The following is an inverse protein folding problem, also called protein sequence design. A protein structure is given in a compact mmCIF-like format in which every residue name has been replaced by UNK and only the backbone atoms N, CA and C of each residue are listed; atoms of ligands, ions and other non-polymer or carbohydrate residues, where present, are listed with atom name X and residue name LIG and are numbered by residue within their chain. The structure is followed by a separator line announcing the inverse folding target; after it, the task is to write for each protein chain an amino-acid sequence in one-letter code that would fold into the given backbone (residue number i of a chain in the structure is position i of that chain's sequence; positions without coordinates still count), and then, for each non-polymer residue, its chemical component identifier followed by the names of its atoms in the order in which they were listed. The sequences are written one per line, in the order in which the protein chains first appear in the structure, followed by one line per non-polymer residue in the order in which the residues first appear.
data_IF_278887196855
#
_entry.id   IF_278887196855
#
_cell.length_a   1.000
_cell.length_b   1.000
_cell.length_c   1.000
_cell.angle_alpha   90.00
_cell.angle_beta   90.00
_cell.angle_gamma   90.00
#
_symmetry.space_group_name_H-M   'P 1'
#
loop_
_entity.id
_entity.type
_entity.pdbx_description
1 polymer ?
#
# COMPACT_ATOMS: atom_id res chain seq x y z
N UNK A 1 -27.87 -28.36 14.89
CA UNK A 1 -26.84 -27.33 14.92
C UNK A 1 -25.53 -27.98 14.71
N UNK A 2 -25.09 -29.07 15.09
CA UNK A 2 -23.47 -29.66 14.76
C UNK A 2 -23.62 -29.99 13.38
N UNK A 3 -24.28 -30.44 12.22
CA UNK A 3 -24.22 -31.01 10.96
C UNK A 3 -23.88 -29.30 10.13
N UNK A 4 -24.62 -27.95 10.55
CA UNK A 4 -24.28 -26.58 9.88
C UNK A 4 -22.87 -26.33 10.27
N UNK A 5 -22.61 -26.49 11.63
CA UNK A 5 -20.83 -25.65 12.06
C UNK A 5 -20.20 -26.89 10.91
N UNK A 6 -20.05 -28.28 10.90
CA UNK A 6 -19.30 -29.00 10.07
C UNK A 6 -19.57 -29.06 8.45
N UNK A 7 -20.68 -28.19 8.08
CA UNK A 7 -20.35 -28.14 6.51
C UNK A 7 -20.17 -26.41 6.30
N UNK A 8 -20.23 -25.68 7.08
CA UNK A 8 -19.28 -24.26 6.98
C UNK A 8 -17.85 -24.60 7.12
N UNK A 9 -17.15 -25.57 8.48
CA UNK A 9 -16.10 -26.04 8.66
C UNK A 9 -15.19 -26.48 7.43
N UNK A 10 -15.77 -27.42 7.01
CA UNK A 10 -15.53 -27.97 5.26
C UNK A 10 -15.38 -26.94 4.14
N UNK A 11 -16.42 -26.54 4.08
CA UNK A 11 -16.32 -24.80 3.29
C UNK A 11 -15.23 -24.09 3.19
N UNK A 12 -14.59 -23.40 4.45
CA UNK A 12 -13.93 -22.63 4.70
C UNK A 12 -12.79 -23.16 4.80
N UNK A 13 -12.20 -25.03 4.54
CA UNK A 13 -11.51 -25.76 4.38
C UNK A 13 -11.05 -25.58 2.95
N UNK A 14 -12.26 -25.44 2.35
CA UNK A 14 -12.18 -26.12 1.09
C UNK A 14 -11.42 -24.75 0.43
N UNK A 15 -12.02 -23.51 0.69
CA UNK A 15 -11.63 -22.22 0.16
C UNK A 15 -10.33 -21.91 0.49
N UNK A 16 -9.32 -22.27 1.89
CA UNK A 16 -8.10 -22.05 2.30
C UNK A 16 -6.88 -22.45 1.31
N UNK A 17 -7.83 -24.08 0.71
CA UNK A 17 -6.47 -24.93 0.18
C UNK A 17 -6.23 -24.41 -1.28
N UNK A 18 -6.46 -23.43 -2.25
CA UNK A 18 -6.13 -22.85 -2.65
C UNK A 18 -4.93 -21.67 -2.89
N UNK A 19 -5.06 -21.33 -1.11
CA UNK A 19 -4.22 -20.13 -0.84
C UNK A 19 -3.26 -20.72 -0.65
N UNK A 20 -3.08 -22.12 0.27
CA UNK A 20 -2.09 -22.60 0.19
C UNK A 20 -0.93 -23.02 -0.63
N UNK A 21 -1.40 -23.28 -1.83
CA UNK A 21 -0.88 -24.21 -3.20
C UNK A 21 -0.29 -22.93 -3.85
N UNK A 22 -0.13 -21.89 -3.71
CA UNK A 22 0.26 -20.79 -4.74
C UNK A 22 1.73 -20.17 -4.40
N UNK A 23 2.45 -21.10 -2.95
CA UNK A 23 3.84 -21.12 -2.72
C UNK A 23 4.60 -22.42 -3.17
N UNK A 24 4.26 -23.52 -3.31
CA UNK A 24 5.01 -24.65 -3.84
C UNK A 24 5.84 -24.62 -5.23
N UNK A 25 7.10 -23.82 -5.60
CA UNK A 25 8.30 -23.58 -6.42
C UNK A 25 8.68 -24.97 -6.29
N UNK A 26 7.98 -26.00 -7.09
CA UNK A 26 9.36 -27.34 -7.01
C UNK A 26 10.41 -27.22 -7.42
N UNK A 27 11.17 -27.38 -6.35
CA UNK A 27 12.62 -27.25 -7.37
C UNK A 27 12.96 -28.23 -7.70
N UNK A 28 12.76 -28.94 -8.87
CA UNK A 28 13.00 -29.99 -9.64
C UNK A 28 13.99 -29.52 -10.58
N UNK A 29 15.65 -30.01 -9.95
CA UNK A 29 16.44 -29.77 -10.82
C UNK A 29 16.52 -30.72 -11.97
N UNK A 30 15.64 -30.17 -13.10
CA UNK A 30 15.61 -30.59 -14.38
C UNK A 30 16.48 -30.16 -14.94
N UNK A 31 17.04 -30.50 -16.67
CA UNK A 31 18.10 -29.60 -16.87
C UNK A 31 16.87 -28.61 -17.49
N UNK A 32 16.96 -27.05 -16.98
CA UNK A 32 16.35 -26.33 -17.77
C UNK A 32 16.62 -25.55 -19.34
N UNK A 33 15.54 -26.06 -20.23
CA UNK A 33 15.08 -25.54 -21.48
C UNK A 33 15.36 -24.07 -21.51
N UNK A 34 15.94 -23.53 -22.66
CA UNK A 34 16.14 -22.35 -23.37
C UNK A 34 14.86 -21.65 -22.98
N UNK A 35 13.41 -22.28 -23.64
CA UNK A 35 12.07 -22.05 -23.27
C UNK A 35 11.95 -22.04 -21.37
N UNK A 36 12.11 -22.25 -20.95
CA UNK A 36 11.66 -21.93 -19.15
C UNK A 36 12.66 -21.39 -18.89
N UNK A 37 14.01 -21.25 -19.35
CA UNK A 37 14.55 -19.77 -19.09
C UNK A 37 14.33 -18.31 -19.60
N UNK A 38 12.83 -18.36 -20.42
CA UNK A 38 13.08 -17.20 -21.54
C UNK A 38 11.65 -17.09 -21.00
N UNK A 39 10.71 -17.85 -20.62
CA UNK A 39 9.17 -18.12 -19.74
C UNK A 39 9.90 -17.12 -18.19
N UNK A 40 10.64 -17.73 -17.74
CA UNK A 40 11.34 -17.19 -16.01
C UNK A 40 11.95 -15.68 -16.04
N UNK A 41 12.68 -15.51 -17.32
CA UNK A 41 12.45 -14.04 -17.54
C UNK A 41 11.64 -13.30 -18.05
N UNK A 42 10.74 -13.57 -19.02
CA UNK A 42 9.90 -12.97 -19.10
C UNK A 42 8.70 -12.33 -18.01
N UNK A 43 8.37 -13.68 -17.23
CA UNK A 43 7.44 -13.62 -16.10
C UNK A 43 8.14 -12.70 -15.17
N UNK A 44 9.96 -12.48 -14.77
CA UNK A 44 10.44 -12.12 -13.53
C UNK A 44 9.73 -10.27 -14.36
N UNK A 45 9.74 -9.93 -15.22
CA UNK A 45 10.23 -8.82 -16.14
C UNK A 45 8.77 -7.93 -15.61
N UNK A 46 7.74 -9.23 -16.20
CA UNK A 46 6.39 -8.73 -16.02
C UNK A 46 6.16 -8.22 -14.04
N UNK A 47 6.46 -9.17 -13.61
CA UNK A 47 6.18 -8.89 -12.14
C UNK A 47 6.98 -7.80 -12.04
N UNK A 48 8.35 -7.17 -12.00
CA UNK A 48 9.39 -6.02 -12.09
C UNK A 48 8.46 -4.50 -12.59
N UNK A 49 7.88 -4.80 -13.60
CA UNK A 49 6.70 -3.85 -14.14
C UNK A 49 5.65 -3.40 -12.89
N UNK A 50 4.76 -4.66 -12.81
CA UNK A 50 4.09 -4.47 -11.73
C UNK A 50 4.33 -3.49 -10.34
N UNK A 51 5.50 -4.42 -9.83
CA UNK A 51 6.28 -3.65 -8.41
C UNK A 51 6.95 -2.18 -9.17
N UNK A 52 7.08 -1.70 -10.03
CA UNK A 52 7.80 -0.10 -10.70
C UNK A 52 6.59 0.83 -10.71
N UNK A 53 5.10 -0.11 -11.32
CA UNK A 53 3.57 0.36 -11.00
C UNK A 53 3.17 0.72 -9.85
N UNK A 54 3.21 0.01 -8.95
CA UNK A 54 2.91 0.46 -7.33
C UNK A 54 3.73 1.03 -6.82
N UNK A 55 5.17 0.76 -7.08
CA UNK A 55 6.01 2.13 -6.60
C UNK A 55 5.63 3.85 -6.77
N UNK A 56 5.68 3.78 -8.31
CA UNK A 56 4.61 5.03 -8.95
C UNK A 56 3.73 5.71 -8.13
N UNK A 57 2.54 4.26 -8.18
CA UNK A 57 1.31 4.87 -7.52
C UNK A 57 1.65 5.21 -6.15
N UNK A 58 2.13 4.75 -5.14
CA UNK A 58 2.60 5.20 -3.54
C UNK A 58 3.42 6.84 -3.67
N UNK A 59 3.82 6.66 -4.69
CA UNK A 59 5.20 8.45 -4.84
C UNK A 59 3.84 9.45 -5.35
N UNK A 60 2.85 9.14 -5.88
CA UNK A 60 2.05 9.83 -6.70
C UNK A 60 0.71 10.52 -5.33
N UNK A 61 0.85 9.45 -4.48
CA UNK A 61 0.47 9.56 -3.03
C UNK A 61 1.15 10.37 -2.04
N UNK A 62 1.95 10.65 -2.32
CA UNK A 62 3.12 11.67 -1.23
C UNK A 62 3.77 10.83 -0.13
N UNK A 63 4.10 9.58 -0.68
CA UNK A 63 5.18 8.31 0.26
C UNK A 63 5.80 7.77 -0.62
N UNK A 64 7.03 8.02 0.53
CA UNK A 64 8.46 7.67 0.72
C UNK A 64 8.65 6.90 0.26
N UNK A 65 9.19 6.52 -1.25
CA UNK A 65 9.79 5.43 -1.90
C UNK A 65 11.36 5.03 -1.99
N UNK A 66 11.93 5.41 -1.52
CA UNK A 66 13.90 5.62 -1.23
C UNK A 66 13.90 4.12 -1.07
N UNK A 67 13.27 3.68 -0.02
CA UNK A 67 13.60 2.20 0.12
C UNK A 67 12.99 0.93 -0.60
N UNK A 68 11.65 1.09 -1.22
CA UNK A 68 11.51 0.41 -2.58
C UNK A 68 12.07 0.60 -3.77
N UNK A 69 12.84 2.02 -4.03
CA UNK A 69 13.31 2.10 -5.14
C UNK A 69 14.56 1.45 -5.13
N UNK A 70 15.46 1.40 -4.06
CA UNK A 70 16.31 0.40 -3.32
C UNK A 70 16.32 -1.07 -3.79
N UNK A 71 15.21 -1.80 -3.74
CA UNK A 71 15.09 -2.75 -3.81
C UNK A 71 14.60 -3.07 -5.29
N UNK A 72 13.82 -2.63 -5.65
CA UNK A 72 13.74 -1.94 -7.25
C UNK A 72 14.75 -2.33 -7.99
N UNK A 73 15.88 -1.81 -7.76
CA UNK A 73 17.24 -1.58 -8.62
C UNK A 73 18.30 -3.13 -8.65
N UNK A 74 17.47 -3.38 -7.28
CA UNK A 74 18.57 -5.00 -6.93
C UNK A 74 17.93 -6.18 -7.23
N UNK A 75 16.34 -6.33 -7.79
CA UNK A 75 15.58 -6.60 -8.71
C UNK A 75 15.97 -6.52 -10.10
N UNK A 76 16.26 -5.37 -10.40
CA UNK A 76 16.47 -4.77 -11.54
C UNK A 76 17.80 -5.55 -12.46
N UNK A 77 18.88 -5.35 -11.24
CA UNK A 77 20.39 -6.07 -11.44
C UNK A 77 20.28 -7.75 -11.21
N UNK A 78 19.29 -8.47 -10.86
CA UNK A 78 18.99 -9.81 -10.96
C UNK A 78 18.56 -10.11 -12.13
N UNK A 79 18.05 -9.38 -12.83
CA UNK A 79 16.76 -9.35 -14.14
C UNK A 79 18.34 -9.60 -15.31
N UNK A 80 19.16 -7.92 -15.51
CA UNK A 80 19.90 -8.05 -16.03
C UNK A 80 21.06 -9.19 -16.08
N UNK A 81 21.42 -9.88 -14.87
CA UNK A 81 22.61 -10.93 -15.11
C UNK A 81 21.41 -12.42 -15.62
N UNK A 82 20.25 -12.10 -15.40
CA UNK A 82 19.07 -13.48 -15.96
C UNK A 82 19.22 -13.25 -17.46
N UNK A 83 18.86 -11.98 -17.87
CA UNK A 83 19.66 -11.88 -19.59
C UNK A 83 20.81 -11.97 -19.74
N UNK A 84 21.55 -11.55 -19.18
CA UNK A 84 23.03 -11.99 -19.69
C UNK A 84 23.40 -13.56 -19.55
N UNK A 85 22.78 -14.05 -18.39
CA UNK A 85 23.23 -15.43 -18.50
C UNK A 85 22.40 -16.62 -19.57
N UNK A 86 21.51 -16.09 -19.73
CA UNK A 86 20.94 -16.57 -21.13
C UNK A 86 21.35 -16.64 -22.56
N UNK A 87 22.01 -15.45 -22.71
CA UNK A 87 23.05 -15.01 -24.04
C UNK A 87 24.04 -15.64 -23.84
N UNK A 88 24.42 -16.42 -23.15
CA UNK A 88 25.81 -17.13 -22.98
C UNK A 88 25.31 -18.60 -22.79
N UNK A 89 24.17 -19.02 -22.88
CA UNK A 89 23.55 -20.31 -23.24
C UNK A 89 23.53 -20.86 -21.73
N UNK A 90 23.79 -20.56 -21.03
CA UNK A 90 23.64 -20.66 -19.29
C UNK A 90 22.02 -20.51 -18.92
N UNK A 91 21.14 -21.30 -19.05
CA UNK A 91 19.59 -21.56 -18.83
C UNK A 91 19.43 -21.99 -17.59
N UNK A 92 20.22 -22.36 -16.75
CA UNK A 92 20.12 -22.80 -15.18
C UNK A 92 20.10 -21.55 -14.46
N UNK A 93 21.58 -20.95 -14.98
CA UNK A 93 21.76 -19.74 -14.09
C UNK A 93 20.80 -18.75 -14.29
N UNK A 94 20.41 -18.40 -15.80
CA UNK A 94 19.06 -17.54 -15.77
C UNK A 94 17.83 -17.49 -15.19
N UNK A 95 17.32 -18.41 -15.10
CA UNK A 95 16.45 -19.08 -14.22
C UNK A 95 16.60 -18.59 -12.90
N UNK A 96 17.74 -19.23 -12.47
CA UNK A 96 17.90 -19.07 -10.83
C UNK A 96 17.83 -17.48 -10.67
N UNK A 97 18.76 -16.56 -11.69
CA UNK A 97 18.42 -15.28 -11.29
C UNK A 97 16.96 -14.35 -11.79
N UNK A 98 16.45 -15.26 -12.87
CA UNK A 98 14.74 -14.68 -12.78
C UNK A 98 14.02 -14.84 -11.38
N UNK A 99 14.37 -16.16 -10.72
CA UNK A 99 13.42 -16.41 -9.41
C UNK A 99 13.85 -15.93 -8.20
N UNK A 100 15.19 -15.20 -8.38
CA UNK A 100 15.83 -14.29 -7.24
C UNK A 100 14.90 -13.18 -7.40
N UNK A 101 15.08 -12.71 -8.59
CA UNK A 101 14.03 -10.99 -9.14
C UNK A 101 12.91 -11.56 -8.30
N UNK A 102 12.08 -12.55 -8.37
CA UNK A 102 10.86 -12.80 -8.05
C UNK A 102 10.70 -13.09 -6.55
N UNK A 103 12.00 -13.19 -5.72
CA UNK A 103 11.78 -13.35 -4.57
C UNK A 103 12.35 -11.88 -3.57
N UNK A 104 12.87 -11.15 -4.29
CA UNK A 104 13.04 -10.30 -3.78
C UNK A 104 11.65 -9.58 -3.79
N UNK A 105 11.06 -9.35 -5.18
CA UNK A 105 9.97 -8.57 -4.95
C UNK A 105 8.70 -9.55 -4.47
N UNK A 106 8.97 -10.36 -3.84
CA UNK A 106 7.37 -10.86 -2.83
C UNK A 106 7.55 -10.33 -2.04
N UNK A 107 6.04 -9.78 -1.74
CA UNK A 107 4.86 -8.82 -0.64
C UNK A 107 5.69 -7.19 -1.03
N UNK A 108 6.35 -7.03 -2.47
CA UNK A 108 7.05 -5.60 -2.70
C UNK A 108 5.55 -4.92 -3.19
N UNK A 109 4.32 -5.22 -3.71
CA UNK A 109 2.93 -4.72 -4.20
C UNK A 109 2.36 -4.42 -2.84
N UNK A 110 2.28 -5.12 -1.73
CA UNK A 110 1.59 -4.76 -0.46
C UNK A 110 2.49 -3.41 0.43
N UNK A 111 3.31 -3.84 0.36
CA UNK A 111 4.62 -2.45 1.09
C UNK A 111 4.32 -1.39 0.69
N UNK A 112 4.57 -1.32 -1.15
CA UNK A 112 3.63 -0.23 -2.26
C UNK A 112 2.30 0.38 -1.53
N UNK A 113 1.69 -0.76 -1.60
CA UNK A 113 0.07 0.15 -0.82
C UNK A 113 0.40 0.16 0.61
N UNK A 114 0.70 0.05 1.31
CA UNK A 114 1.29 0.61 2.52
C UNK A 114 1.39 1.37 2.63
N UNK A 115 2.48 2.32 2.49
CA UNK A 115 3.22 3.16 1.99
C UNK A 115 2.23 4.17 1.49
N UNK A 116 1.62 4.27 0.27
CA UNK A 116 0.58 4.69 -0.31
C UNK A 116 -0.63 5.44 0.41
N UNK A 117 -1.28 4.16 1.48
CA UNK A 117 -2.21 4.52 2.54
C UNK A 117 -1.39 5.27 3.30
N UNK A 118 -0.39 5.24 3.71
CA UNK A 118 0.40 6.07 4.91
C UNK A 118 0.65 7.91 5.00
N UNK A 119 0.79 7.61 2.97
CA UNK A 119 0.84 8.99 2.57
C UNK A 119 -0.31 9.47 2.36
N UNK A 120 -1.42 8.99 2.24
CA UNK A 120 -2.95 9.80 1.97
C UNK A 120 -3.12 9.88 3.28
N UNK A 121 -2.82 9.04 4.64
CA UNK A 121 -3.67 9.47 5.93
C UNK A 121 -2.49 10.33 6.24
N UNK A 122 -1.55 10.95 6.20
CA UNK A 122 -0.56 12.34 6.84
C UNK A 122 -1.17 13.45 5.94
N UNK A 123 -1.32 13.36 4.76
CA UNK A 123 -1.96 14.50 4.08
C UNK A 123 -3.52 14.48 4.77
N UNK A 124 -4.30 13.83 4.50
CA UNK A 124 -6.01 13.82 5.38
C UNK A 124 -5.50 14.32 7.11
N UNK A 125 -4.44 13.69 7.43
CA UNK A 125 -4.81 14.45 9.22
C UNK A 125 -4.19 15.55 9.21
N UNK A 126 -3.49 16.25 8.24
CA UNK A 126 -2.86 16.70 8.36
C UNK A 126 -4.28 18.11 7.84
N UNK A 127 -4.59 17.97 6.77
CA UNK A 127 -5.75 18.89 6.53
C UNK A 127 -6.42 18.84 7.38
N UNK A 128 -7.25 17.65 8.12
CA UNK A 128 -8.40 17.48 8.60
C UNK A 128 -8.21 18.06 10.38
N UNK A 129 -7.06 18.34 10.60
CA UNK A 129 -6.82 18.95 11.86
C UNK A 129 -5.81 20.39 12.12
N UNK A 130 -5.13 20.65 11.13
CA UNK A 130 -4.97 22.54 10.73
C UNK A 130 -6.16 23.04 10.65
N UNK A 131 -6.52 22.68 8.89
CA UNK A 131 -7.26 23.19 8.29
C UNK A 131 -8.70 23.43 8.73
N UNK A 132 -9.37 22.30 9.10
CA UNK A 132 -11.17 22.41 9.47
C UNK A 132 -11.01 22.53 11.25
N UNK A 133 -10.02 22.08 12.29
CA UNK A 133 -9.75 22.50 13.02
C UNK A 133 -9.59 23.91 13.54
N UNK A 134 -8.67 24.62 12.65
CA UNK A 134 -8.85 26.30 12.94
C UNK A 134 -10.17 27.11 12.26
N UNK A 135 -10.62 26.09 11.39
CA UNK A 135 -11.75 27.47 11.01
C UNK A 135 -12.82 27.17 11.92
N UNK A 136 -13.05 25.89 12.73
CA UNK A 136 -14.00 25.85 13.76
C UNK A 136 -13.90 26.31 14.64
N UNK A 137 -13.07 26.48 15.12
CA UNK A 137 -12.43 27.01 16.31
C UNK A 137 -12.35 28.31 16.13
N UNK A 138 -12.18 28.86 15.16
CA UNK A 138 -11.97 30.22 15.31
C UNK A 138 -13.65 31.16 14.91
N UNK A 139 -14.50 30.20 14.26
CA UNK A 139 -15.73 30.37 13.99
C UNK A 139 -16.59 30.47 15.71
N UNK A 140 -15.92 29.36 16.46
CA UNK A 140 -16.75 29.25 17.85
C UNK A 140 -16.28 30.26 18.92
N UNK A 141 -15.23 31.01 18.55
CA UNK A 141 -14.72 32.20 19.36
C UNK A 141 -15.84 33.36 18.83
N UNK A 142 -15.79 33.70 17.76
CA UNK A 142 -16.79 34.45 16.80
C UNK A 142 -17.93 34.66 17.42
N UNK A 143 -19.04 33.53 17.45
CA UNK A 143 -19.69 33.25 18.22
C UNK A 143 -20.06 33.43 19.60
N UNK A 144 -19.22 32.83 20.37
CA UNK A 144 -19.12 33.08 21.71
C UNK A 144 -18.92 34.04 21.67
N UNK A 145 -17.72 35.15 21.29
CA UNK A 145 -17.90 36.30 21.74
C UNK A 145 -19.48 37.42 21.44
N UNK A 146 -19.93 36.99 20.43
CA UNK A 146 -20.63 37.20 19.88
C UNK A 146 -22.28 37.45 21.32
N UNK A 147 -22.67 36.08 21.31
CA UNK A 147 -23.12 35.63 22.38
C UNK A 147 -23.31 36.43 23.96
N UNK A 148 -22.01 36.76 24.34
CA UNK A 148 -21.83 36.80 25.23
C UNK A 148 -21.85 38.41 25.19
N UNK A 149 -21.33 39.24 24.51
CA UNK A 149 -21.74 40.58 23.85
C UNK A 149 -23.26 40.74 23.68
N UNK A 150 -24.50 39.87 23.23
CA UNK A 150 -25.37 40.48 23.13
C UNK A 150 -26.39 40.22 24.46
N UNK A 151 -25.74 38.92 25.50
CA UNK A 151 -26.11 39.06 27.04
C UNK A 151 -25.90 40.35 27.50
N UNK A 152 -24.84 40.91 27.49
CA UNK A 152 -24.16 41.86 27.89
C UNK A 152 -25.25 43.07 28.24
N UNK A 153 -25.42 43.46 26.52
CA UNK A 153 -26.33 44.33 26.06
C UNK A 153 -27.76 44.12 26.66
N UNK A 154 -28.49 43.10 26.62
CA UNK A 154 -29.69 42.55 27.00
C UNK A 154 -29.91 42.79 28.71
N UNK A 155 -28.75 42.84 29.40
CA UNK A 155 -28.66 43.09 30.77
C UNK A 155 -28.95 44.84 31.02
N UNK A 156 -28.30 45.55 30.35
CA UNK A 156 -28.20 47.40 30.12
C UNK A 156 -29.81 47.32 30.13
N UNK A 157 -29.85 46.99 28.50
CA UNK A 157 -31.65 47.26 28.21
C UNK A 157 -32.56 47.16 29.47
N UNK A 158 -32.37 46.07 29.98
CA UNK A 158 -33.00 46.00 30.99
C UNK A 158 -32.82 46.50 32.50
N UNK A 159 -31.99 47.31 32.49
CA UNK A 159 -31.49 48.22 33.95
C UNK A 159 -32.31 49.18 33.24
N UNK A 160 -32.13 49.89 32.37
CA UNK A 160 -33.29 51.23 31.67
C UNK A 160 -34.17 51.58 31.61
N UNK A 161 -35.50 50.26 31.74
CA UNK A 161 -36.35 49.93 31.55
C UNK A 161 -37.08 49.74 33.14
N UNK A 162 -35.80 49.54 34.15
CA UNK A 162 -36.89 49.56 35.58
C UNK A 162 -36.50 50.94 36.01
N UNK A 163 -35.85 52.15 35.59
CA UNK A 163 -35.66 53.24 36.28
C UNK A 163 -37.00 54.51 35.57
N UNK A 164 -37.64 53.86 34.38
CA UNK A 164 -38.77 54.39 34.11
C UNK A 164 -39.93 53.96 34.74
#
# INVERSE_FOLDING_TARGET
MWNVRLRIALLIFLILIPFAAKNSHNVLALNETEEDAKTAIEDAQENLIDCYTAAVDAEKSGANITELLSVLNEAGMFLSKASFAYSEGNFSSAVYFANLTRTNLEGFVDWAQALKEKGIREINQDFMVNIVGSISGSLAILCGGFAVFFLFKRREGKAEGVAA
#
